data_IF_385364219179
#
_entry.id   IF_385364219179
#
_cell.length_a   1.000
_cell.length_b   1.000
_cell.length_c   1.000
_cell.angle_alpha   90.00
_cell.angle_beta   90.00
_cell.angle_gamma   90.00
#
_symmetry.space_group_name_H-M   'P 1'
#
loop_
_entity.id
_entity.type
_entity.pdbx_description
1 polymer ?
#
# COMPACT_ATOMS: atom_id res chain seq x y z
N UNK A 1 17.29 1.99 17.06
CA UNK A 1 17.20 1.77 15.50
C UNK A 1 16.01 1.56 14.65
N UNK A 2 15.43 0.19 15.30
CA UNK A 2 13.81 -0.05 14.76
C UNK A 2 12.76 0.81 15.04
N UNK A 3 12.60 2.01 16.25
CA UNK A 3 11.91 3.07 16.53
C UNK A 3 12.56 3.88 15.28
N UNK A 4 13.21 4.11 15.01
CA UNK A 4 13.58 5.14 13.49
C UNK A 4 13.25 4.81 12.88
N UNK A 5 12.97 3.47 11.96
CA UNK A 5 12.76 3.04 10.66
C UNK A 5 11.27 2.83 10.81
N UNK A 6 10.42 2.72 12.31
CA UNK A 6 8.78 2.52 12.74
C UNK A 6 8.52 3.68 12.13
N UNK A 7 9.04 5.22 12.57
CA UNK A 7 8.70 6.51 12.68
C UNK A 7 8.80 6.55 10.92
N UNK A 8 9.99 6.82 10.59
CA UNK A 8 10.28 7.21 9.33
C UNK A 8 9.47 6.29 8.18
N UNK A 9 8.67 5.18 8.43
CA UNK A 9 7.68 4.78 7.27
C UNK A 9 6.72 5.03 8.05
N UNK A 10 6.07 5.23 8.89
CA UNK A 10 4.74 6.24 9.23
C UNK A 10 4.57 6.95 8.87
N UNK A 11 5.82 7.91 8.88
CA UNK A 11 5.73 9.14 8.51
C UNK A 11 5.63 9.81 7.12
N UNK A 12 6.55 8.66 5.86
CA UNK A 12 6.35 8.42 4.76
C UNK A 12 4.92 7.95 3.97
N UNK A 13 4.29 7.00 5.04
CA UNK A 13 2.85 6.72 5.17
C UNK A 13 1.82 7.68 4.72
N UNK A 14 2.06 8.52 5.84
CA UNK A 14 1.14 9.70 6.23
C UNK A 14 1.27 10.57 5.07
N UNK A 15 2.40 10.90 4.22
CA UNK A 15 2.49 11.82 3.49
C UNK A 15 2.02 11.12 2.31
N UNK A 16 1.82 9.84 1.51
CA UNK A 16 1.56 9.37 0.97
C UNK A 16 -0.02 8.82 0.96
N UNK A 17 -0.98 8.92 2.07
CA UNK A 17 -2.29 8.56 2.19
C UNK A 17 -2.57 10.22 1.18
N UNK A 18 -2.16 11.41 2.07
CA UNK A 18 -2.46 13.06 1.43
C UNK A 18 -2.59 13.00 -0.02
N UNK A 19 -1.05 12.49 -0.50
CA UNK A 19 -0.77 12.25 -1.85
C UNK A 19 -1.69 11.98 -2.72
N UNK A 20 -1.66 10.21 -1.81
CA UNK A 20 -2.72 9.19 -3.11
C UNK A 20 -4.63 9.65 -2.58
N UNK A 21 -4.85 10.44 -1.59
CA UNK A 21 -6.70 10.93 -1.77
C UNK A 21 -6.12 11.61 -2.65
N UNK A 22 -5.44 13.01 -2.78
CA UNK A 22 -5.33 13.35 -4.21
C UNK A 22 -5.79 12.85 -6.14
N UNK A 23 -4.56 12.28 -5.82
CA UNK A 23 -4.37 11.34 -7.17
C UNK A 23 -5.36 10.10 -7.06
N UNK A 24 -6.38 9.85 -6.43
CA UNK A 24 -7.30 9.14 -7.00
C UNK A 24 -8.44 9.20 -7.48
N UNK A 25 -8.82 11.06 -6.76
CA UNK A 25 -9.54 11.48 -7.20
C UNK A 25 -9.29 12.43 -8.82
N UNK A 26 -8.26 12.42 -9.38
CA UNK A 26 -8.06 13.14 -10.22
C UNK A 26 -7.31 11.90 -11.84
N UNK A 27 -6.54 10.71 -11.28
CA UNK A 27 -6.39 10.22 -12.16
C UNK A 27 -7.04 8.59 -11.95
N UNK A 28 -6.70 7.97 -12.91
CA UNK A 28 -7.39 6.55 -13.26
C UNK A 28 -6.74 5.70 -11.74
N UNK A 29 -7.81 5.18 -10.97
CA UNK A 29 -7.89 4.22 -9.75
C UNK A 29 -6.68 3.01 -9.83
N UNK A 30 -6.89 2.25 -11.08
CA UNK A 30 -6.45 1.40 -11.46
C UNK A 30 -5.21 1.12 -11.79
N UNK A 31 -4.59 2.30 -12.63
CA UNK A 31 -3.12 2.60 -12.69
C UNK A 31 -2.35 3.05 -10.90
N UNK A 32 -3.35 4.21 -10.69
CA UNK A 32 -3.01 4.12 -9.38
C UNK A 32 -2.63 2.97 -8.16
N UNK A 33 -3.07 1.74 -7.95
CA UNK A 33 -3.35 0.77 -7.58
C UNK A 33 -2.06 -0.22 -8.24
N UNK A 34 -2.61 -0.12 -9.51
CA UNK A 34 -1.21 -0.91 -9.96
C UNK A 34 0.47 -0.30 -9.82
N UNK A 35 0.38 0.88 -10.30
CA UNK A 35 1.75 1.62 -9.92
C UNK A 35 2.19 1.45 -7.89
N UNK A 36 1.37 1.57 -7.34
CA UNK A 36 1.46 1.01 -5.81
C UNK A 36 1.78 -0.26 -5.79
N UNK A 37 1.26 -1.00 -6.09
CA UNK A 37 1.93 -2.52 -5.84
C UNK A 37 3.29 -2.98 -6.53
N UNK A 38 3.00 -2.70 -7.93
CA UNK A 38 4.51 -2.90 -8.31
C UNK A 38 5.40 -2.45 -7.65
N UNK A 39 5.26 -1.04 -7.50
CA UNK A 39 6.52 -0.66 -6.58
C UNK A 39 7.10 -0.83 -5.58
N UNK A 40 5.76 -1.63 -4.46
CA UNK A 40 5.90 -2.20 -3.09
C UNK A 40 6.98 -3.44 -3.57
N UNK A 41 6.20 -4.07 -4.55
CA UNK A 41 6.87 -5.23 -4.99
C UNK A 41 8.20 -5.62 -5.32
N UNK A 42 8.58 -4.11 -5.94
CA UNK A 42 9.81 -4.04 -6.52
C UNK A 42 10.87 -3.92 -5.36
N UNK A 43 9.95 -2.57 -3.95
CA UNK A 43 10.60 -2.81 -2.80
C UNK A 43 11.03 -3.71 -1.76
N UNK A 44 10.03 -4.72 -2.04
CA UNK A 44 10.08 -6.19 -1.23
C UNK A 44 11.54 -7.04 -2.29
N UNK A 45 11.84 -7.04 -3.35
CA UNK A 45 12.89 -7.62 -3.88
C UNK A 45 14.05 -6.78 -3.72
N UNK A 46 14.02 -5.51 -3.08
CA UNK A 46 15.47 -5.02 -2.69
C UNK A 46 15.44 -5.40 -1.73
N UNK A 47 14.57 -5.30 -0.58
CA UNK A 47 14.89 -5.57 0.75
C UNK A 47 15.28 -7.22 0.69
N UNK A 48 14.64 -8.24 0.19
CA UNK A 48 15.05 -9.43 0.28
C UNK A 48 16.61 -9.40 -0.34
N UNK A 49 17.07 -8.96 -1.58
CA UNK A 49 18.35 -8.57 -2.13
C UNK A 49 19.41 -8.19 -0.59
N UNK A 50 18.94 -7.28 0.15
CA UNK A 50 19.39 -6.76 1.11
C UNK A 50 19.96 -7.90 2.23
N UNK A 51 19.12 -8.55 2.23
CA UNK A 51 18.94 -9.48 3.44
C UNK A 51 19.74 -10.80 3.09
N UNK A 52 20.25 -11.04 1.83
CA UNK A 52 21.00 -12.08 1.41
C UNK A 52 22.55 -11.37 1.40
N UNK A 53 22.98 -10.04 1.32
CA UNK A 53 24.11 -9.76 1.46
C UNK A 53 24.74 -10.29 3.16
N UNK A 54 26.35 -10.66 2.36
CA UNK A 54 27.24 -10.63 3.77
C UNK A 54 27.11 -10.10 4.93
N UNK A 55 26.81 -8.42 4.97
CA UNK A 55 26.62 -7.07 5.50
C UNK A 55 25.09 -6.39 5.32
N UNK A 56 24.35 -6.82 5.40
CA UNK A 56 22.97 -6.00 5.54
C UNK A 56 22.71 -4.92 5.72
N UNK A 57 22.64 -3.91 4.54
CA UNK A 57 22.76 -2.31 4.70
C UNK A 57 21.08 -1.69 5.73
N UNK A 58 22.08 -1.37 6.38
CA UNK A 58 20.89 -0.11 7.35
C UNK A 58 19.82 1.06 6.89
N UNK A 59 20.88 1.44 6.28
CA UNK A 59 20.36 2.77 4.89
C UNK A 59 19.73 1.79 3.75
N UNK A 60 19.44 1.13 3.25
CA UNK A 60 18.89 0.40 2.15
C UNK A 60 17.12 -0.37 2.76
N UNK A 61 17.26 -0.56 4.49
CA UNK A 61 15.99 -0.92 5.54
C UNK A 61 15.38 0.34 5.11
N UNK A 62 16.22 1.39 5.82
CA UNK A 62 15.44 2.61 5.92
C UNK A 62 14.99 3.33 4.41
N UNK A 63 15.54 3.75 3.46
CA UNK A 63 15.01 3.88 2.42
C UNK A 63 14.10 3.02 1.35
N UNK A 64 14.11 1.57 1.52
CA UNK A 64 13.20 1.08 1.37
C UNK A 64 12.09 1.04 1.83
N UNK A 65 12.02 1.17 2.92
CA UNK A 65 10.79 1.09 4.30
C UNK A 65 10.25 2.37 4.42
N UNK A 66 10.83 3.65 3.76
CA UNK A 66 10.15 4.88 3.58
C UNK A 66 9.66 4.51 2.21
N UNK A 67 10.11 4.23 0.87
CA UNK A 67 9.46 4.24 -0.33
C UNK A 67 8.44 3.15 -0.08
N UNK A 68 8.31 1.76 0.49
CA UNK A 68 7.11 0.49 0.86
C UNK A 68 5.89 1.83 1.27
N UNK A 69 5.78 2.24 2.43
CA UNK A 69 5.21 3.16 3.32
C UNK A 69 4.71 4.19 2.71
N UNK A 70 5.44 4.91 1.62
CA UNK A 70 4.66 5.85 0.61
C UNK A 70 3.97 5.20 -0.14
N UNK A 71 4.39 4.21 -1.19
CA UNK A 71 3.43 3.63 -2.45
C UNK A 71 2.74 2.66 -1.75
N UNK A 72 2.48 1.97 -0.64
CA UNK A 72 1.09 1.33 -0.07
C UNK A 72 -0.02 2.14 0.29
N UNK A 73 0.20 2.94 0.92
CA UNK A 73 -0.63 4.23 1.20
C UNK A 73 -0.89 4.79 -0.06
N UNK A 74 -0.59 5.08 -0.96
CA UNK A 74 -0.86 5.66 -2.61
C UNK A 74 -2.01 4.13 -2.79
N UNK A 75 -2.26 3.09 -3.05
CA UNK A 75 -2.28 1.78 -2.92
C UNK A 75 -3.84 1.51 -1.94
N UNK A 76 -3.87 1.89 -0.82
CA UNK A 76 -4.87 1.57 0.05
C UNK A 76 -5.88 2.62 -0.60
N UNK A 77 -5.08 4.04 -0.21
CA UNK A 77 -6.86 5.19 -0.93
C UNK A 77 -7.18 4.84 -2.03
N UNK A 78 -6.33 4.73 -3.42
CA UNK A 78 -6.79 3.96 -4.73
C UNK A 78 -7.94 2.77 -4.46
N UNK A 79 -7.54 2.12 -3.79
CA UNK A 79 -8.26 0.94 -3.60
C UNK A 79 -10.10 1.26 -2.42
N UNK A 80 -9.88 1.97 -1.88
CA UNK A 80 -11.11 2.31 -1.08
C UNK A 80 -11.75 3.33 -1.97
N UNK A 81 -10.99 4.56 -2.71
CA UNK A 81 -11.91 5.06 -3.46
C UNK A 81 -12.51 4.08 -5.13
N UNK A 82 -12.18 2.99 -5.23
CA UNK A 82 -12.32 2.14 -6.20
C UNK A 82 -13.65 1.17 -5.24
N UNK A 83 -13.68 0.99 -4.53
CA UNK A 83 -14.43 0.33 -4.02
C UNK A 83 -16.03 0.33 -3.73
N UNK A 84 -16.71 1.30 -4.30
CA UNK A 84 -17.86 1.82 -4.37
C UNK A 84 -18.22 1.66 -5.73
N UNK A 85 -17.36 2.01 -6.51
CA UNK A 85 -17.83 1.78 -8.01
C UNK A 85 -16.96 -0.19 -8.70
N UNK A 86 -16.79 -0.46 -7.18
CA UNK A 86 -16.53 -2.29 -8.30
C UNK A 86 -17.61 -2.74 -7.91
N UNK A 87 -18.23 -2.64 -6.60
CA UNK A 87 -19.40 -3.37 -6.11
C UNK A 87 -20.86 -2.96 -5.65
N UNK A 88 -20.87 -2.06 -5.91
CA UNK A 88 -22.36 -1.12 -5.76
C UNK A 88 -22.31 -0.16 -4.77
N UNK A 89 -23.26 0.56 -4.32
CA UNK A 89 -23.43 1.13 -2.90
C UNK A 89 -24.22 0.05 -2.00
N UNK A 90 -25.33 -0.89 -2.56
CA UNK A 90 -25.85 -1.68 -1.88
C UNK A 90 -24.99 -2.86 -1.36
N UNK A 91 -24.26 -3.20 -1.81
CA UNK A 91 -23.00 -4.05 -1.39
C UNK A 91 -21.61 -3.39 -0.67
N UNK A 92 -21.99 -2.41 -0.68
CA UNK A 92 -21.09 -1.69 0.26
C UNK A 92 -20.20 -2.17 2.12
N UNK A 93 -21.60 -2.21 2.74
CA UNK A 93 -21.56 -2.83 3.74
C UNK A 93 -21.09 -4.56 3.88
N UNK A 94 -21.17 -5.65 2.92
CA UNK A 94 -20.63 -6.46 2.60
C UNK A 94 -19.74 -6.51 2.80
N UNK A 95 -19.08 -5.79 1.75
CA UNK A 95 -17.49 -5.89 1.05
C UNK A 95 -16.76 -5.25 2.17
N UNK A 96 -17.14 -3.95 3.20
CA UNK A 96 -16.51 -3.51 4.65
C UNK A 96 -15.97 -4.91 5.56
N UNK A 97 -17.20 -5.64 5.59
CA UNK A 97 -17.07 -6.57 6.59
C UNK A 97 -16.40 -7.82 5.96
N UNK A 98 -16.10 -8.11 4.63
CA UNK A 98 -15.62 -9.05 3.92
C UNK A 98 -13.91 -8.60 4.21
N UNK A 99 -13.65 -7.36 4.04
CA UNK A 99 -12.03 -6.70 3.95
C UNK A 99 -11.97 -6.42 5.28
N UNK A 100 -12.86 -5.93 6.65
CA UNK A 100 -12.42 -6.46 8.05
C UNK A 100 -11.64 -7.47 8.33
N UNK A 101 -12.42 -8.80 8.04
CA UNK A 101 -12.61 -10.15 8.40
C UNK A 101 -11.33 -10.63 7.69
N UNK A 102 -10.93 -10.00 6.34
CA UNK A 102 -9.48 -10.16 5.68
C UNK A 102 -8.34 -9.74 6.72
N UNK A 103 -8.25 -8.63 6.90
CA UNK A 103 -7.26 -7.75 7.57
C UNK A 103 -7.53 -8.43 9.15
N UNK A 104 -8.25 -8.77 9.58
CA UNK A 104 -8.01 -9.66 11.01
C UNK A 104 -7.31 -10.59 11.10
N UNK A 105 -7.66 -11.71 10.11
CA UNK A 105 -7.19 -13.09 9.44
C UNK A 105 -5.54 -12.75 9.06
N UNK A 106 -5.84 -12.30 8.28
CA UNK A 106 -4.11 -11.24 8.01
C UNK A 106 -3.35 -11.28 8.91
N UNK A 107 -4.00 -10.47 10.15
CA UNK A 107 -3.26 -10.03 11.15
C UNK A 107 -2.80 -11.27 12.26
N UNK A 108 -3.51 -12.14 11.86
CA UNK A 108 -3.14 -13.13 12.95
C UNK A 108 -2.14 -14.14 12.08
N UNK A 109 -2.39 -14.49 10.83
CA UNK A 109 -1.99 -15.33 10.12
C UNK A 109 -0.35 -14.94 9.91
N UNK A 110 -0.55 -13.46 9.43
CA UNK A 110 0.55 -13.10 9.15
C UNK A 110 1.72 -13.04 9.59
N UNK A 111 1.94 -13.30 10.95
CA UNK A 111 2.81 -13.03 11.99
C UNK A 111 3.66 -14.56 12.51
N UNK A 112 2.58 -15.46 12.24
CA UNK A 112 2.81 -16.71 12.31
C UNK A 112 3.56 -17.99 11.58
N UNK A 113 3.27 -16.94 9.89
CA UNK A 113 3.97 -17.60 9.11
C UNK A 113 4.89 -17.09 9.02
N UNK A 114 5.26 -15.35 9.17
CA UNK A 114 6.35 -14.88 9.31
C UNK A 114 7.84 -14.90 9.92
N UNK A 115 7.04 -15.40 11.46
CA UNK A 115 8.01 -16.53 12.42
C UNK A 115 8.38 -17.67 12.17
N UNK A 116 7.97 -18.69 11.50
CA UNK A 116 8.03 -19.89 11.49
C UNK A 116 9.11 -19.27 10.01
N UNK A 117 8.95 -18.54 8.91
CA UNK A 117 10.23 -18.54 7.85
C UNK A 117 11.17 -18.05 8.69
N UNK A 118 11.03 -17.05 9.64
CA UNK A 118 12.43 -16.44 10.06
C UNK A 118 13.03 -17.75 10.88
N UNK A 119 12.34 -18.43 11.55
CA UNK A 119 13.24 -19.94 12.23
C UNK A 119 13.64 -20.60 11.18
N UNK A 120 13.39 -20.59 10.04
CA UNK A 120 13.73 -21.92 9.14
C UNK A 120 14.65 -21.52 8.29
N UNK A 121 14.46 -20.27 7.51
CA UNK A 121 14.91 -19.45 6.28
C UNK A 121 15.57 -18.29 6.31
N UNK A 122 15.19 -17.45 7.85
CA UNK A 122 15.93 -16.04 7.43
C UNK A 122 14.66 -15.43 7.02
N UNK A 123 15.24 -13.85 7.37
CA UNK A 123 14.64 -12.52 6.94
C UNK A 123 14.73 -12.94 5.49
N UNK A 124 15.67 -13.25 4.51
CA UNK A 124 15.31 -13.27 3.21
C UNK A 124 13.78 -13.96 2.91
N UNK A 125 13.87 -15.00 3.46
CA UNK A 125 12.30 -16.07 3.13
C UNK A 125 11.33 -15.10 3.16
N UNK A 126 11.10 -13.91 4.21
CA UNK A 126 9.94 -13.60 4.67
C UNK A 126 10.02 -12.21 3.44
N UNK A 127 10.80 -11.34 2.91
CA UNK A 127 10.62 -10.75 2.10
C UNK A 127 10.32 -10.95 0.57
N UNK A 128 11.24 -12.39 0.39
CA UNK A 128 10.91 -13.61 -0.61
C UNK A 128 9.61 -13.59 -0.97
N UNK A 129 9.09 -14.08 0.43
CA UNK A 129 7.22 -14.29 0.39
C UNK A 129 6.55 -13.26 -0.05
N UNK A 130 6.86 -11.92 0.46
CA UNK A 130 6.52 -10.79 0.82
C UNK A 130 6.23 -10.02 -1.06
N UNK A 131 7.20 -10.11 -1.73
CA UNK A 131 7.97 -9.76 -2.74
C UNK A 131 6.67 -10.86 -4.09
N UNK A 132 6.74 -12.30 -3.69
CA UNK A 132 6.30 -13.17 -4.89
C UNK A 132 4.28 -12.92 -4.40
N UNK A 133 3.97 -12.34 -2.96
CA UNK A 133 2.60 -12.15 -3.29
C UNK A 133 1.92 -10.67 -3.92
N UNK A 134 3.04 -10.17 -3.79
CA UNK A 134 2.57 -8.56 -3.99
C UNK A 134 2.84 -9.06 -5.76
N UNK A 135 3.62 -9.51 -6.27
CA UNK A 135 3.85 -9.62 -7.54
C UNK A 135 2.26 -10.45 -8.19
N UNK A 136 2.34 -11.62 -7.63
CA UNK A 136 0.77 -12.30 -7.78
C UNK A 136 -0.74 -11.52 -7.48
N UNK A 137 -0.47 -10.59 -6.79
CA UNK A 137 -2.02 -9.79 -6.56
C UNK A 137 -1.71 -8.76 -7.07
N UNK A 138 -0.58 -7.75 -8.00
CA UNK A 138 -0.66 -7.13 -8.90
C UNK A 138 -1.27 -7.40 -10.59
N UNK A 139 -0.51 -9.29 -10.70
CA UNK A 139 -1.25 -9.93 -11.82
C UNK A 139 -2.24 -9.78 -12.15
N UNK A 140 -3.00 -10.28 -11.05
CA UNK A 140 -4.32 -10.94 -10.41
C UNK A 140 -4.86 -9.08 -10.53
N UNK A 141 -4.52 -7.91 -10.31
CA UNK A 141 -5.17 -6.66 -10.47
C UNK A 141 -5.08 -5.70 -11.90
N UNK A 142 -4.14 -6.39 -12.31
CA UNK A 142 -4.80 -6.34 -13.86
C UNK A 142 -5.79 -6.91 -15.15
N UNK A 143 -6.72 -7.79 -14.18
CA UNK A 143 -8.00 -8.65 -15.26
C UNK A 143 -8.85 -7.29 -14.26
N UNK A 144 -8.29 -6.18 -13.62
CA UNK A 144 -9.74 -5.41 -13.04
C UNK A 144 -10.28 -4.39 -14.29
N UNK A 145 -11.47 -4.26 -14.22
CA UNK A 145 -11.82 -2.88 -15.11
C UNK A 145 -11.47 -1.72 -14.68
N UNK A 146 -10.93 -0.59 -16.04
CA UNK A 146 -11.02 0.14 -16.03
C UNK A 146 -11.76 1.14 -14.74
N UNK A 147 -11.35 1.81 -14.47
CA UNK A 147 -12.02 2.49 -12.75
C UNK A 147 -11.54 3.94 -13.11
N UNK A 148 -12.44 4.86 -14.18
CA UNK A 148 -12.36 6.27 -14.44
C UNK A 148 -12.24 7.15 -13.17
N UNK A 149 -11.93 7.65 -12.57
CA UNK A 149 -12.24 8.96 -11.63
C UNK A 149 -13.34 9.74 -11.73
N UNK A 150 -14.41 9.70 -10.53
CA UNK A 150 -15.44 10.53 -10.83
C UNK A 150 -15.51 12.16 -11.23
N UNK A 151 -16.48 12.51 -12.48
CA UNK A 151 -16.99 13.16 -12.83
C UNK A 151 -16.32 14.70 -11.80
N UNK A 152 -15.18 15.36 -11.70
CA UNK A 152 -15.21 16.38 -11.21
C UNK A 152 -14.86 17.41 -11.34
N UNK A 153 -15.77 19.19 -11.02
CA UNK A 153 -14.65 20.11 -11.21
C UNK A 153 -13.45 20.13 -11.08
N UNK A 154 -12.97 20.83 -12.21
CA UNK A 154 -11.56 20.89 -12.59
C UNK A 154 -10.97 22.16 -11.20
N UNK A 155 -10.72 22.18 -9.89
CA UNK A 155 -10.25 22.52 -9.07
C UNK A 155 -8.79 22.29 -8.80
N UNK A 156 -8.25 23.07 -8.51
CA UNK A 156 -6.66 23.36 -8.76
C UNK A 156 -6.21 22.99 -6.95
N UNK A 157 -5.82 21.57 -7.14
CA UNK A 157 -5.00 20.81 -6.14
C UNK A 157 -4.72 21.12 -4.68
N UNK A 158 -4.28 22.53 -4.76
CA UNK A 158 -3.87 23.16 -3.76
C UNK A 158 -5.24 24.28 -2.92
N UNK A 159 -6.25 24.26 -3.70
CA UNK A 159 -7.74 24.39 -2.94
C UNK A 159 -8.02 23.65 -2.60
N UNK A 160 -8.11 22.37 -2.95
CA UNK A 160 -9.06 21.16 -2.70
C UNK A 160 -8.31 20.96 -0.62
N UNK A 161 -7.26 21.09 -0.82
CA UNK A 161 -6.04 21.27 0.59
C UNK A 161 -5.80 21.58 1.84
N UNK A 162 -6.35 22.80 1.15
CA UNK A 162 -6.55 24.52 1.69
C UNK A 162 -8.03 24.21 2.53
N UNK A 163 -9.02 23.62 1.31
CA UNK A 163 -10.50 23.35 1.65
C UNK A 163 -10.90 22.41 2.92
N UNK A 164 -10.00 21.39 2.45
CA UNK A 164 -10.22 20.47 4.06
C UNK A 164 -9.53 20.77 5.35
N UNK A 165 -8.27 21.17 5.04
CA UNK A 165 -7.70 22.23 6.29
C UNK A 165 -8.88 23.28 6.78
N UNK A 166 -9.17 23.80 6.20
CA UNK A 166 -10.51 25.17 6.59
C UNK A 166 -11.71 24.53 6.93
N UNK A 167 -11.84 23.08 7.04
CA UNK A 167 -13.50 22.28 7.61
C UNK A 167 -12.88 21.71 9.06
N UNK A 168 -11.51 21.41 9.17
CA UNK A 168 -11.81 21.05 10.53
C UNK A 168 -10.96 22.06 11.79
N UNK A 169 -11.03 23.49 11.17
CA UNK A 169 -10.76 24.72 11.82
C UNK A 169 -12.50 25.11 12.71
#
# INVERSE_FOLDING_TARGET
QVGLSVTLTGASMFVGLMVGGVLADRYERKRQILLARGTCGVGSVGLCLNALLPEPSLAAIYLLGIWDGFFASLGVTALLAATPALVGRENLMQAGAITMLTVRLGSVISPMIGGLLLATGGVAWNFGLAAAGTFITTLTLLRLPQLPPPPQPREHPLRSLLAGLTFLC
#
